data_IF_970332511903
#
_entry.id   IF_970332511903
#
_cell.length_a   1.000
_cell.length_b   1.000
_cell.length_c   1.000
_cell.angle_alpha   90.00
_cell.angle_beta   90.00
_cell.angle_gamma   90.00
#
_symmetry.space_group_name_H-M   'P 1'
#
loop_
_entity.id
_entity.type
_entity.pdbx_description
1 polymer ?
#
# COMPACT_ATOMS: atom_id res chain seq x y z
N UNK A 1 -27.20 -35.99 -9.34
CA UNK A 1 -26.46 -34.67 -8.43
C UNK A 1 -26.09 -33.42 -9.08
N UNK A 2 -27.01 -32.86 -8.11
CA UNK A 2 -26.92 -31.30 -9.02
C UNK A 2 -25.83 -30.52 -7.87
N UNK A 3 -24.95 -30.24 -8.51
CA UNK A 3 -23.78 -29.20 -8.01
C UNK A 3 -23.93 -28.04 -7.74
N UNK A 4 -23.88 -27.42 -6.22
CA UNK A 4 -24.64 -26.38 -6.04
C UNK A 4 -23.50 -25.48 -6.45
N UNK A 5 -23.84 -24.74 -7.26
CA UNK A 5 -22.81 -23.58 -8.00
C UNK A 5 -23.45 -22.73 -7.10
N UNK A 6 -21.90 -22.35 -5.98
CA UNK A 6 -22.28 -21.32 -5.04
C UNK A 6 -22.02 -20.18 -5.85
N UNK A 7 -23.48 -19.34 -5.93
CA UNK A 7 -23.30 -17.92 -6.68
C UNK A 7 -22.81 -16.63 -5.83
N UNK A 8 -21.16 -16.98 -6.05
CA UNK A 8 -20.73 -15.95 -5.64
C UNK A 8 -20.99 -14.41 -5.73
N UNK A 9 -21.44 -14.21 -7.30
CA UNK A 9 -22.46 -13.08 -7.12
C UNK A 9 -23.13 -12.39 -6.03
N UNK A 10 -23.65 -13.83 -5.99
CA UNK A 10 -24.76 -13.15 -4.84
C UNK A 10 -24.13 -12.65 -3.09
N UNK A 11 -23.33 -13.73 -3.00
CA UNK A 11 -22.53 -13.17 -2.05
C UNK A 11 -21.69 -12.15 -1.63
N UNK A 12 -20.99 -11.23 -2.54
CA UNK A 12 -20.54 -10.06 -3.16
C UNK A 12 -21.45 -9.14 -2.88
N UNK A 13 -22.83 -9.34 -3.49
CA UNK A 13 -23.88 -9.00 -3.59
C UNK A 13 -24.46 -8.14 -2.12
N UNK A 14 -24.57 -9.36 -1.66
CA UNK A 14 -25.13 -8.70 -0.35
C UNK A 14 -24.05 -8.02 1.15
N UNK A 15 -22.83 -8.61 0.42
CA UNK A 15 -21.72 -7.55 1.32
C UNK A 15 -21.38 -6.62 1.22
N UNK A 16 -21.59 -6.01 0.11
CA UNK A 16 -21.79 -4.91 -0.36
C UNK A 16 -22.64 -3.62 -0.49
N UNK A 17 -23.82 -4.21 0.66
CA UNK A 17 -25.49 -3.50 -0.03
C UNK A 17 -25.52 -3.34 1.59
N UNK A 18 -24.24 -3.83 2.69
CA UNK A 18 -24.37 -3.06 3.73
C UNK A 18 -23.34 -1.59 4.17
N UNK A 19 -24.52 -0.79 4.38
CA UNK A 19 -23.82 0.58 4.90
C UNK A 19 -22.88 0.70 6.35
N UNK A 20 -21.34 -0.31 6.35
CA UNK A 20 -21.08 -0.23 7.75
C UNK A 20 -19.64 0.20 7.22
N UNK A 21 -19.34 1.45 7.75
CA UNK A 21 -17.87 2.45 7.90
C UNK A 21 -16.98 0.66 8.73
N UNK A 22 -15.92 0.04 7.65
CA UNK A 22 -14.96 -0.90 8.23
C UNK A 22 -15.32 -1.82 6.95
N UNK A 23 -16.37 -1.94 5.99
CA UNK A 23 -16.55 -3.16 5.28
C UNK A 23 -15.63 -3.26 4.07
N UNK A 24 -14.78 -2.50 3.89
CA UNK A 24 -13.81 -2.46 2.63
C UNK A 24 -12.78 -3.80 3.10
N UNK A 25 -13.38 -4.89 3.75
CA UNK A 25 -12.61 -6.45 3.64
C UNK A 25 -13.24 -7.49 3.74
N UNK A 26 -14.47 -6.96 3.76
CA UNK A 26 -15.72 -8.42 3.43
C UNK A 26 -15.46 -8.93 2.07
N UNK A 27 -15.00 -8.24 0.62
CA UNK A 27 -15.19 -8.62 -0.14
C UNK A 27 -13.91 -9.76 -1.00
N UNK A 28 -12.78 -9.46 0.06
CA UNK A 28 -11.62 -9.97 -0.30
C UNK A 28 -11.77 -11.73 0.95
N UNK A 29 -12.55 -11.27 2.07
CA UNK A 29 -13.03 -12.58 2.91
C UNK A 29 -13.51 -13.53 1.85
N UNK A 30 -14.54 -12.88 1.21
CA UNK A 30 -15.75 -14.21 0.32
C UNK A 30 -14.50 -14.99 -0.76
N UNK A 31 -13.28 -14.23 -0.91
CA UNK A 31 -12.10 -14.94 -2.20
C UNK A 31 -11.76 -16.06 -1.39
N UNK A 32 -11.99 -17.07 -1.36
CA UNK A 32 -10.80 -18.26 -0.93
C UNK A 32 -9.70 -18.45 -1.19
N UNK A 33 -9.25 -18.38 -2.70
CA UNK A 33 -8.24 -18.61 -3.24
C UNK A 33 -8.16 -18.45 -4.64
N UNK A 34 -6.97 -17.68 -5.36
CA UNK A 34 -6.63 -17.49 -6.90
C UNK A 34 -5.37 -17.59 -6.92
N UNK A 35 -4.98 -18.51 -7.60
CA UNK A 35 -3.33 -18.55 -8.16
C UNK A 35 -2.63 -19.06 -7.31
N UNK A 36 -3.32 -20.00 -5.60
CA UNK A 36 -2.92 -20.35 -4.30
C UNK A 36 -2.14 -18.67 -3.83
N UNK A 37 -3.19 -17.96 -4.21
CA UNK A 37 -3.03 -16.88 -3.33
C UNK A 37 -4.59 -16.90 -2.56
N UNK A 38 -4.55 -16.43 -0.76
CA UNK A 38 -5.73 -16.10 -0.26
C UNK A 38 -6.49 -14.86 -0.62
N UNK A 39 -7.69 -14.83 -0.54
CA UNK A 39 -7.87 -13.88 -0.49
C UNK A 39 -7.77 -12.16 0.25
N UNK A 40 -7.81 -12.68 1.47
CA UNK A 40 -6.98 -11.96 2.55
C UNK A 40 -5.83 -11.00 2.26
N UNK A 41 -4.99 -11.92 1.19
CA UNK A 41 -3.74 -11.64 1.48
C UNK A 41 -3.49 -10.74 0.17
N UNK A 42 -4.47 -10.58 -0.65
CA UNK A 42 -4.82 -10.07 -2.15
C UNK A 42 -5.28 -8.32 -1.16
N UNK A 43 -5.14 -8.69 -0.61
CA UNK A 43 -5.83 -7.16 0.29
C UNK A 43 -4.52 -5.99 0.66
N UNK A 44 -3.37 -6.66 0.28
CA UNK A 44 -2.69 -5.09 0.82
C UNK A 44 -1.00 -5.81 -0.52
N UNK A 45 -0.45 -5.10 -0.68
CA UNK A 45 1.02 -5.31 -1.25
C UNK A 45 2.44 -4.65 -0.54
N UNK A 46 2.76 -5.04 -0.06
CA UNK A 46 3.51 -4.56 0.87
C UNK A 46 5.02 -4.20 0.00
N UNK A 47 5.50 -2.97 0.61
CA UNK A 47 6.63 -2.60 -0.11
C UNK A 47 8.12 -2.35 0.87
N UNK A 48 9.08 -2.31 0.29
CA UNK A 48 10.26 -2.20 1.45
C UNK A 48 10.14 -0.79 2.01
N UNK A 49 10.89 -0.16 3.39
CA UNK A 49 11.05 0.67 3.80
C UNK A 49 11.47 1.69 2.78
N UNK A 50 10.98 3.21 2.89
CA UNK A 50 11.58 4.41 1.58
C UNK A 50 11.40 4.03 0.27
N UNK A 51 10.52 2.67 0.01
CA UNK A 51 10.80 2.36 -1.62
C UNK A 51 9.36 2.55 -1.97
N UNK A 52 8.87 2.67 -2.91
CA UNK A 52 8.05 1.94 -4.24
C UNK A 52 8.38 1.49 -5.14
N UNK A 53 9.26 0.55 -4.80
CA UNK A 53 9.15 -0.43 -6.00
C UNK A 53 8.55 -1.62 -5.22
N UNK A 54 8.04 -2.48 -6.71
CA UNK A 54 6.84 -3.29 -6.45
C UNK A 54 7.96 -4.64 -6.50
N UNK A 55 7.92 -5.80 -5.55
CA UNK A 55 8.45 -6.91 -5.49
C UNK A 55 8.33 -8.04 -6.07
N UNK A 56 8.76 -8.93 -6.69
CA UNK A 56 8.23 -9.75 -7.64
C UNK A 56 6.96 -10.81 -6.82
N UNK A 57 7.40 -11.05 -5.61
CA UNK A 57 5.82 -11.85 -4.89
C UNK A 57 4.81 -10.82 -5.05
N UNK A 58 4.68 -9.36 -4.66
CA UNK A 58 3.86 -8.78 -4.72
C UNK A 58 3.31 -8.48 -5.85
N UNK A 59 3.91 -8.67 -7.15
CA UNK A 59 3.60 -8.85 -8.54
C UNK A 59 2.37 -9.85 -8.83
N UNK A 60 2.50 -11.01 -8.16
CA UNK A 60 2.11 -12.08 -8.07
C UNK A 60 0.44 -11.71 -7.73
N UNK A 61 0.67 -11.13 -6.36
CA UNK A 61 -0.41 -11.20 -6.04
C UNK A 61 -1.35 -10.24 -6.94
N UNK A 62 -0.78 -8.87 -7.65
CA UNK A 62 -1.25 -8.23 -8.35
C UNK A 62 -1.99 -8.91 -9.50
N UNK A 63 -1.24 -9.59 -9.97
CA UNK A 63 -1.57 -10.60 -11.41
C UNK A 63 -2.97 -11.78 -10.93
N UNK A 64 -2.97 -12.01 -10.12
CA UNK A 64 -4.25 -12.77 -9.75
C UNK A 64 -5.19 -11.69 -8.90
N UNK A 65 -5.22 -10.44 -8.60
CA UNK A 65 -6.40 -9.83 -8.50
C UNK A 65 -6.86 -8.92 -9.50
N UNK A 66 -5.64 -8.81 -10.20
CA UNK A 66 -6.10 -8.39 -12.18
C UNK A 66 -7.25 -9.39 -13.02
N UNK A 67 -6.41 -10.76 -12.90
CA UNK A 67 -7.29 -12.03 -13.13
C UNK A 67 -8.82 -12.06 -13.14
N UNK A 68 -9.06 -11.84 -11.51
CA UNK A 68 -9.85 -11.89 -10.41
C UNK A 68 -11.35 -10.83 -10.86
N UNK A 69 -10.38 -9.77 -11.06
CA UNK A 69 -11.64 -8.34 -11.67
C UNK A 69 -11.48 -8.18 -12.90
N UNK A 70 -10.90 -8.97 -14.02
CA UNK A 70 -11.65 -9.39 -15.48
C UNK A 70 -12.56 -10.40 -15.30
N UNK A 71 -12.39 -11.36 -14.69
CA UNK A 71 -13.92 -12.12 -14.57
C UNK A 71 -15.05 -11.91 -13.83
N UNK A 72 -14.49 -10.38 -13.20
CA UNK A 72 -15.89 -10.06 -12.43
C UNK A 72 -15.91 -8.33 -12.88
N UNK A 73 -16.89 -7.84 -13.85
CA UNK A 73 -16.66 -6.77 -15.03
C UNK A 73 -17.65 -5.37 -13.78
N UNK A 74 -18.15 -5.88 -12.99
CA UNK A 74 -19.04 -4.38 -12.05
C UNK A 74 -17.76 -4.41 -11.00
N UNK A 75 -16.50 -4.81 -10.83
CA UNK A 75 -15.86 -4.19 -9.46
C UNK A 75 -15.37 -3.47 -9.75
N UNK A 76 -15.21 -2.34 -9.07
CA UNK A 76 -14.04 -1.45 -8.61
C UNK A 76 -12.92 -1.69 -7.84
N UNK A 77 -11.88 -1.16 -8.28
CA UNK A 77 -11.15 -1.22 -6.75
C UNK A 77 -9.94 0.41 -6.62
N UNK A 78 -10.47 0.38 -5.13
CA UNK A 78 -9.79 1.67 -4.51
C UNK A 78 -8.29 1.40 -4.19
N UNK A 79 -7.60 2.35 -4.09
CA UNK A 79 -6.08 2.09 -3.93
C UNK A 79 -6.29 2.88 -3.07
N UNK A 80 -5.34 2.46 -1.71
CA UNK A 80 -4.71 3.64 -1.04
C UNK A 80 -3.60 3.68 -0.49
N UNK A 81 -2.55 4.18 -0.85
CA UNK A 81 -1.05 4.06 -0.08
C UNK A 81 -1.16 4.67 0.87
N UNK A 82 -0.13 3.98 1.93
CA UNK A 82 0.54 3.97 3.28
C UNK A 82 1.71 4.21 3.56
N UNK A 83 2.16 5.57 4.30
CA UNK A 83 3.57 5.19 4.89
C UNK A 83 3.84 5.21 6.31
N UNK A 84 4.84 4.44 6.40
CA UNK A 84 4.89 4.70 8.57
C UNK A 84 5.86 5.18 8.71
N UNK A 85 5.80 6.37 9.60
CA UNK A 85 6.25 8.11 10.15
C UNK A 85 7.45 7.46 10.48
N UNK A 86 7.77 6.17 11.16
CA UNK A 86 8.93 5.91 11.85
C UNK A 86 9.48 4.96 11.01
N UNK A 87 9.10 4.08 10.27
CA UNK A 87 10.09 3.31 9.41
C UNK A 87 10.33 3.97 8.31
N UNK A 88 9.87 4.49 7.41
CA UNK A 88 9.90 4.87 6.15
C UNK A 88 10.27 6.12 6.11
N UNK A 89 9.90 6.92 7.84
CA UNK A 89 10.87 8.13 7.91
C UNK A 89 12.35 8.00 8.32
N UNK A 90 12.93 7.01 8.51
CA UNK A 90 14.03 6.75 9.14
C UNK A 90 15.08 6.42 7.81
N UNK A 91 13.79 5.18 6.53
CA UNK A 91 14.89 4.94 5.73
C UNK A 91 15.02 6.39 4.56
N UNK A 92 13.97 7.04 4.53
CA UNK A 92 13.77 8.10 3.77
C UNK A 92 15.52 9.21 4.49
N UNK A 93 15.40 9.17 6.35
CA UNK A 93 16.17 10.10 5.95
C UNK A 93 17.62 9.61 5.84
N UNK A 94 18.03 8.36 5.72
CA UNK A 94 18.89 7.51 5.89
C UNK A 94 19.98 8.05 3.95
N UNK A 95 18.50 8.02 3.35
CA UNK A 95 18.90 8.21 1.67
C UNK A 95 19.14 9.88 1.47
N UNK A 96 19.46 10.82 2.54
CA UNK A 96 19.97 11.95 2.72
C UNK A 96 21.25 12.07 2.86
N UNK A 97 22.04 12.57 1.57
CA UNK A 97 23.15 12.62 1.66
C UNK A 97 23.82 13.79 2.65
N UNK A 98 24.88 12.99 3.69
CA UNK A 98 25.15 13.93 5.06
C UNK A 98 25.31 15.50 4.90
N UNK A 99 25.09 16.24 5.02
CA UNK A 99 25.03 17.52 4.92
C UNK A 99 25.95 17.83 6.40
N UNK A 100 27.01 17.16 6.54
CA UNK A 100 27.83 18.11 6.97
C UNK A 100 28.39 19.07 6.46
N UNK A 101 28.37 20.35 7.16
CA UNK A 101 28.86 21.60 6.65
C UNK A 101 30.78 21.01 6.63
N UNK A 102 31.38 20.92 5.51
CA UNK A 102 32.37 20.76 5.67
C UNK A 102 33.47 22.22 6.00
N UNK A 103 33.15 22.70 7.00
CA UNK A 103 34.04 23.57 7.62
C UNK A 103 35.42 23.26 8.50
N UNK A 104 35.54 23.28 7.49
CA UNK A 104 37.54 23.17 7.90
C UNK A 104 37.70 24.85 8.88
N UNK A 105 37.56 24.92 9.84
CA UNK A 105 38.78 25.80 10.28
C UNK A 105 38.82 25.47 12.04
N UNK A 106 40.02 25.52 12.56
CA UNK A 106 40.44 24.68 14.14
C UNK A 106 39.49 25.85 15.29
N UNK A 107 39.06 25.39 16.15
CA UNK A 107 38.68 25.49 17.45
C UNK A 107 39.01 24.66 18.51
N UNK A 108 39.61 24.24 19.43
CA UNK A 108 40.14 23.38 20.63
C UNK A 108 39.21 23.52 21.70
N UNK A 109 38.05 22.56 22.25
CA UNK A 109 37.73 22.69 23.29
C UNK A 109 36.55 23.47 23.31
N UNK A 110 35.38 21.95 23.71
CA UNK A 110 34.41 22.22 24.07
C UNK A 110 33.68 20.62 23.58
N UNK A 111 33.38 19.77 24.47
CA UNK A 111 32.50 18.63 24.36
C UNK A 111 31.61 18.83 24.19
N UNK A 112 30.60 19.12 23.12
CA UNK A 112 28.75 18.64 22.85
C UNK A 112 28.69 17.11 23.79
N UNK A 113 28.15 17.70 24.96
CA UNK A 113 27.13 16.81 25.53
C UNK A 113 26.03 17.68 24.94
N UNK A 114 25.78 17.21 23.67
CA UNK A 114 24.46 17.44 23.04
C UNK A 114 24.19 15.90 22.78
N UNK A 115 22.88 15.33 23.35
CA UNK A 115 22.23 14.15 23.15
C UNK A 115 21.61 14.44 21.68
N UNK A 116 21.61 12.89 20.95
CA UNK A 116 21.35 13.06 19.50
C UNK A 116 20.25 13.36 19.29
N UNK A 117 19.87 14.73 18.88
CA UNK A 117 18.94 15.55 18.64
C UNK A 117 17.70 14.75 17.91
N UNK A 118 16.88 14.36 18.68
CA UNK A 118 16.17 13.06 18.60
C UNK A 118 14.94 13.40 17.51
N UNK A 119 15.37 14.53 16.78
CA UNK A 119 14.09 15.13 16.33
C UNK A 119 14.07 15.34 14.70
N UNK A 120 15.11 14.69 14.31
CA UNK A 120 15.17 14.75 12.37
C UNK A 120 13.75 14.00 11.91
N UNK A 121 12.51 14.42 11.97
CA UNK A 121 11.28 13.90 12.25
C UNK A 121 11.26 14.16 10.32
N UNK A 122 11.34 13.47 9.21
CA UNK A 122 10.71 13.69 8.17
C UNK A 122 9.42 14.02 7.88
N UNK A 123 9.72 14.92 7.18
CA UNK A 123 8.89 15.84 6.70
C UNK A 123 7.65 14.87 6.14
N UNK A 124 6.22 15.32 7.09
CA UNK A 124 5.18 14.48 6.35
C UNK A 124 4.65 14.85 4.80
N UNK A 125 5.02 15.72 4.48
CA UNK A 125 5.39 15.33 2.77
C UNK A 125 5.82 14.76 1.86
N UNK A 126 7.28 14.31 2.51
CA UNK A 126 7.57 13.10 2.01
C UNK A 126 7.22 12.21 2.19
N UNK A 127 6.56 12.02 3.22
CA UNK A 127 5.48 10.61 3.78
C UNK A 127 4.09 10.18 2.22
N UNK A 128 3.83 11.50 2.73
CA UNK A 128 2.84 11.44 1.81
C UNK A 128 3.34 11.27 0.30
N UNK A 129 4.57 12.13 -0.41
CA UNK A 129 4.63 11.89 -1.14
C UNK A 129 5.22 10.30 -1.84
N UNK A 130 5.66 9.59 -0.95
CA UNK A 130 6.19 8.28 -0.93
C UNK A 130 5.03 7.28 -0.85
N UNK A 131 3.87 7.59 -0.43
CA UNK A 131 2.28 6.64 -0.05
C UNK A 131 1.84 7.11 -1.52
N UNK A 132 2.05 8.14 -2.14
CA UNK A 132 1.12 8.23 -3.15
C UNK A 132 2.37 7.45 -4.54
N UNK A 133 3.47 7.49 -4.59
CA UNK A 133 4.37 6.67 -5.32
C UNK A 133 3.71 5.13 -5.31
N UNK A 134 3.46 4.89 -4.13
CA UNK A 134 3.15 3.47 -3.98
C UNK A 134 1.62 3.08 -4.65
N UNK A 135 1.00 4.14 -4.78
CA UNK A 135 -0.40 3.90 -4.88
C UNK A 135 -0.34 3.86 -6.56
N UNK A 136 0.52 4.53 -7.23
CA UNK A 136 0.88 4.82 -8.29
C UNK A 136 1.37 3.98 -9.43
N UNK A 137 2.71 3.55 -8.25
CA UNK A 137 3.32 2.13 -8.93
C UNK A 137 2.22 1.22 -8.86
N UNK A 138 1.52 0.70 -7.97
CA UNK A 138 0.59 -0.03 -8.15
C UNK A 138 -0.82 0.21 -9.33
N UNK A 139 -1.12 1.31 -9.40
CA UNK A 139 -2.12 1.50 -10.74
C UNK A 139 -1.76 1.60 -11.99
N UNK A 140 -0.39 1.92 -12.15
CA UNK A 140 0.24 1.69 -13.57
C UNK A 140 1.04 0.35 -13.41
N UNK A 141 1.21 -0.47 -12.39
CA UNK A 141 1.46 -1.68 -13.01
C UNK A 141 0.41 -2.47 -13.64
N UNK A 142 -1.48 -2.13 -12.64
CA UNK A 142 -2.67 -2.99 -13.05
C UNK A 142 -2.91 -2.63 -14.36
N UNK A 143 -2.80 -1.36 -14.66
CA UNK A 143 -3.18 -0.52 -15.93
C UNK A 143 -2.63 -1.05 -17.22
N UNK A 144 -1.13 -1.16 -17.03
CA UNK A 144 -0.06 -1.30 -18.32
C UNK A 144 0.47 -2.59 -18.52
N UNK A 145 0.44 -3.29 -17.43
CA UNK A 145 1.17 -4.78 -17.68
C UNK A 145 -0.06 -5.43 -17.31
N UNK A 146 -0.99 -5.52 -16.18
CA UNK A 146 -1.96 -6.35 -16.08
C UNK A 146 -3.19 -5.84 -16.70
N UNK A 147 -3.65 -5.19 -17.53
CA UNK A 147 -4.08 -4.44 -18.87
C UNK A 147 -5.62 -4.60 -17.87
N UNK A 148 -5.57 -3.93 -16.79
CA UNK A 148 -7.22 -3.34 -16.11
C UNK A 148 -7.37 -1.92 -16.71
N UNK A 149 -8.71 -1.81 -16.50
CA UNK A 149 -9.16 -0.76 -17.31
C UNK A 149 -9.07 0.47 -16.18
N UNK A 150 -8.35 1.41 -16.55
CA UNK A 150 -7.86 2.55 -15.67
C UNK A 150 -9.42 3.40 -15.09
N UNK A 151 -10.65 3.05 -15.15
CA UNK A 151 -11.71 3.62 -14.98
C UNK A 151 -12.33 2.87 -13.64
N UNK A 152 -11.65 1.37 -13.80
CA UNK A 152 -11.95 0.55 -13.08
C UNK A 152 -11.15 0.52 -11.93
N UNK A 153 -10.03 1.84 -11.65
CA UNK A 153 -9.62 2.14 -10.49
C UNK A 153 -9.40 3.31 -9.96
N UNK A 154 -9.31 3.40 -8.70
CA UNK A 154 -9.62 4.27 -7.73
C UNK A 154 -8.68 4.74 -6.96
N UNK A 155 -7.43 5.73 -7.12
CA UNK A 155 -6.58 6.37 -6.22
C UNK A 155 -7.13 6.82 -5.06
N UNK A 156 -7.50 6.47 -3.94
CA UNK A 156 -8.01 7.48 -2.52
C UNK A 156 -6.88 8.08 -2.18
N UNK A 157 -7.58 8.79 -1.09
CA UNK A 157 -6.56 9.52 -0.10
C UNK A 157 -5.47 8.61 0.61
N UNK A 158 -4.29 9.14 0.84
CA UNK A 158 -3.35 8.14 1.51
C UNK A 158 -3.65 8.78 2.68
N UNK A 159 -2.51 7.70 4.03
CA UNK A 159 -2.76 7.25 4.96
C UNK A 159 -1.41 7.35 5.39
N UNK A 160 -1.10 8.56 6.65
CA UNK A 160 0.14 8.31 7.50
C UNK A 160 -0.25 7.38 8.69
N UNK A 161 0.55 6.28 8.91
CA UNK A 161 0.66 5.64 10.31
C UNK A 161 1.52 6.34 11.27
N UNK A 162 1.33 6.64 12.51
CA UNK A 162 1.49 7.01 13.28
C UNK A 162 2.67 6.36 13.58
N UNK A 163 2.50 5.07 14.00
CA UNK A 163 3.43 4.13 14.98
C UNK A 163 3.44 2.83 13.70
N UNK A 164 5.11 2.22 14.40
CA UNK A 164 4.78 0.83 13.21
C UNK A 164 3.95 -0.36 13.88
N UNK A 165 3.68 -1.41 13.67
CA UNK A 165 2.18 -1.81 13.82
C UNK A 165 2.72 -3.50 13.30
N UNK A 166 4.02 -3.37 12.40
CA UNK A 166 4.80 -4.47 12.00
C UNK A 166 4.50 -4.44 10.94
N UNK A 167 3.67 -4.18 10.20
CA UNK A 167 2.99 -4.17 8.50
C UNK A 167 4.08 -2.79 7.67
N UNK A 168 5.37 -2.70 7.08
CA UNK A 168 6.04 -2.04 7.05
C UNK A 168 4.88 -0.55 5.67
N UNK A 169 5.70 -0.08 4.67
CA UNK A 169 5.09 0.39 3.88
C UNK A 169 3.87 -0.28 2.86
N UNK A 170 2.66 0.10 3.13
CA UNK A 170 1.76 -0.79 2.27
C UNK A 170 1.00 0.00 1.50
N UNK A 171 0.18 -0.84 0.49
CA UNK A 171 -0.83 -0.19 -0.42
C UNK A 171 -2.05 -1.13 0.23
N UNK A 172 -2.82 -0.07 0.66
CA UNK A 172 -4.23 -1.17 1.11
C UNK A 172 -5.67 -1.10 -0.16
N UNK A 173 -6.48 -2.28 -0.77
CA UNK A 173 -7.11 -2.50 -1.58
C UNK A 173 -8.71 -2.23 -0.86
N UNK A 174 -9.26 -2.08 -1.75
CA UNK A 174 -10.67 -2.04 -1.47
C UNK A 174 -11.09 -2.16 -2.41
N UNK A 175 -12.58 -3.09 -2.86
CA UNK A 175 -13.22 -3.36 -3.39
C UNK A 175 -14.61 -2.72 -3.78
N UNK A 176 -15.50 -2.38 -4.64
CA UNK A 176 -16.51 -1.83 -4.47
C UNK A 176 -17.42 -2.31 -5.48
N UNK A 177 -18.49 -2.36 -5.70
CA UNK A 177 -19.34 -2.56 -7.10
C UNK A 177 -19.84 -1.35 -7.79
N UNK A 178 -19.83 -1.01 -9.28
CA UNK A 178 -20.22 0.22 -9.58
C UNK A 178 -21.73 0.18 -9.93
#
# INVERSE_FOLDING_TARGET
VRDPRFDFGKAIETALTGTIEGAGNAPFAAITEIDGIKGEELRTVVFDFGSAVLQEREILKLNALANFMKEKNALLLGIVGTADRRMDGAALLAELPDERPSDGDHAVGKEPQGEPSADRFVDDQRLEGLAQRRAEAVSAYLTEKAHLEAKRIQIKPFKINPAHDGNGGLVEFSLSVE
#
